data_IF_704553772271
#
_entry.id   IF_704553772271
#
_cell.length_a   1.000
_cell.length_b   1.000
_cell.length_c   1.000
_cell.angle_alpha   90.00
_cell.angle_beta   90.00
_cell.angle_gamma   90.00
#
_symmetry.space_group_name_H-M   'P 1'
#
loop_
_entity.id
_entity.type
_entity.pdbx_description
1 polymer ?
#
# COMPACT_ATOMS: atom_id res chain seq x y z
N UNK A 1 2.97 11.31 -10.40
CA UNK A 1 1.62 11.46 -9.68
C UNK A 1 1.40 11.02 -8.27
N UNK A 2 2.01 11.40 -7.16
CA UNK A 2 1.32 10.89 -5.95
C UNK A 2 0.11 10.50 -5.85
N UNK A 3 -0.38 9.38 -5.16
CA UNK A 3 -1.82 8.73 -4.82
C UNK A 3 -2.29 9.82 -3.75
N UNK A 4 -3.35 10.01 -3.34
CA UNK A 4 -3.93 11.23 -2.73
C UNK A 4 -4.05 10.32 -1.11
N UNK A 5 -3.55 10.86 -0.10
CA UNK A 5 -2.86 10.53 1.53
C UNK A 5 -4.77 10.40 2.25
N UNK A 6 -4.69 9.47 2.52
CA UNK A 6 -6.01 8.74 3.29
C UNK A 6 -7.01 8.07 2.34
N UNK A 7 -6.76 7.84 1.28
CA UNK A 7 -7.54 6.57 0.41
C UNK A 7 -7.15 5.76 0.72
N UNK A 8 -7.76 4.04 0.91
CA UNK A 8 -7.29 2.78 0.52
C UNK A 8 -6.66 2.62 -0.90
N UNK A 9 -5.55 2.19 -0.52
CA UNK A 9 -4.60 1.44 -1.92
C UNK A 9 -4.34 0.19 -1.18
N UNK A 10 -4.08 -1.11 -2.20
CA UNK A 10 -2.74 -1.53 -2.42
C UNK A 10 -1.57 -1.55 -3.26
N UNK A 11 -0.45 -1.76 -2.50
CA UNK A 11 0.84 -1.69 -3.12
C UNK A 11 1.18 -3.04 -3.05
N UNK A 12 1.50 -3.62 -4.51
CA UNK A 12 2.39 -4.98 -5.03
C UNK A 12 4.21 -4.86 -4.46
N UNK A 13 4.92 -5.33 -3.50
CA UNK A 13 5.95 -4.85 -3.44
C UNK A 13 6.91 -5.95 -4.18
N UNK A 14 8.11 -5.51 -4.01
CA UNK A 14 8.97 -6.94 -4.33
C UNK A 14 9.44 -7.20 -3.47
N UNK A 15 10.21 -8.38 -2.53
CA UNK A 15 10.70 -9.14 -1.53
C UNK A 15 12.77 -9.36 -2.01
N UNK A 16 13.15 -8.79 -0.85
CA UNK A 16 14.54 -9.48 -1.00
C UNK A 16 14.72 -10.93 -1.35
N UNK A 17 14.01 -11.63 -0.52
CA UNK A 17 14.38 -13.42 -1.57
C UNK A 17 13.89 -13.84 -2.70
N UNK A 18 13.18 -12.65 -3.61
CA UNK A 18 12.34 -13.01 -4.74
C UNK A 18 11.04 -13.23 -4.24
N UNK A 19 10.15 -12.66 -5.57
CA UNK A 19 8.85 -12.62 -5.75
C UNK A 19 8.48 -11.48 -4.97
N UNK A 20 6.47 -11.33 -4.57
CA UNK A 20 5.86 -10.51 -4.45
C UNK A 20 4.62 -10.69 -3.31
N UNK A 21 5.20 -9.39 -2.15
CA UNK A 21 3.74 -9.35 -1.09
C UNK A 21 2.77 -8.48 -1.60
N UNK A 22 1.68 -8.37 -1.21
CA UNK A 22 0.85 -7.10 -1.25
C UNK A 22 0.60 -6.35 -0.36
N UNK A 23 0.57 -4.99 0.09
CA UNK A 23 0.50 -4.66 1.12
C UNK A 23 -1.00 -3.32 0.79
N UNK A 24 -1.73 -4.03 1.94
CA UNK A 24 -2.82 -3.28 1.61
C UNK A 24 -3.52 -2.36 2.81
N UNK A 25 -3.86 -1.40 2.38
CA UNK A 25 -4.12 -0.61 3.43
C UNK A 25 -4.67 0.77 3.38
N UNK A 26 -4.79 2.01 4.07
CA UNK A 26 -5.13 3.72 4.04
C UNK A 26 -3.60 4.38 3.53
N UNK A 27 -3.50 4.76 2.79
CA UNK A 27 -2.11 5.47 2.68
C UNK A 27 -1.85 6.64 3.30
N UNK A 28 -0.87 6.45 3.97
CA UNK A 28 -1.01 7.59 5.24
C UNK A 28 0.36 8.88 4.39
N UNK A 29 1.22 8.39 4.08
CA UNK A 29 2.06 8.98 2.94
C UNK A 29 2.49 8.65 1.64
N UNK A 30 2.73 9.14 0.64
CA UNK A 30 3.09 9.01 -0.70
C UNK A 30 4.08 10.00 -1.22
N UNK A 31 5.74 9.88 -1.76
CA UNK A 31 6.32 10.15 -2.37
C UNK A 31 7.66 9.88 -2.92
N UNK A 32 8.45 10.51 -3.30
CA UNK A 32 9.72 10.05 -4.25
C UNK A 32 10.62 9.20 -3.55
N UNK A 33 10.16 9.24 -2.45
CA UNK A 33 11.26 8.02 -1.73
C UNK A 33 10.13 6.31 -1.06
N UNK A 34 9.10 6.79 -1.32
CA UNK A 34 8.31 5.55 -1.39
C UNK A 34 7.01 5.78 -0.57
N UNK A 35 6.26 4.94 -0.06
CA UNK A 35 4.92 5.20 0.62
C UNK A 35 4.72 4.68 2.05
N UNK A 36 3.59 5.24 2.58
CA UNK A 36 3.15 4.54 4.06
C UNK A 36 2.00 3.53 3.89
N UNK A 37 1.42 2.74 4.66
CA UNK A 37 0.35 2.58 4.67
C UNK A 37 0.35 1.63 5.50
N UNK A 38 -0.99 2.22 6.38
CA UNK A 38 -1.48 2.19 7.35
C UNK A 38 -2.57 0.17 7.57
N UNK A 39 -2.04 -0.91 7.34
CA UNK A 39 -2.26 -2.31 7.37
C UNK A 39 -3.04 -2.97 9.05
N UNK A 40 -4.16 -4.21 8.47
CA UNK A 40 -4.23 -4.44 10.05
C UNK A 40 -3.39 -4.62 10.92
N UNK A 41 -1.93 -5.07 10.84
CA UNK A 41 -0.96 -5.58 11.28
C UNK A 41 -0.28 -3.99 12.06
N UNK A 42 -0.27 -3.03 11.37
CA UNK A 42 0.44 -1.69 11.46
C UNK A 42 0.71 -1.13 10.62
N UNK A 43 1.39 -0.34 10.68
CA UNK A 43 1.70 0.85 9.40
C UNK A 43 2.73 -0.38 8.94
N UNK A 44 3.12 0.21 7.54
CA UNK A 44 4.18 -0.90 6.22
C UNK A 44 4.68 0.30 5.53
N UNK A 45 5.81 0.82 5.61
CA UNK A 45 6.83 1.67 4.60
C UNK A 45 7.00 0.57 3.32
N UNK A 46 6.66 0.84 2.30
CA UNK A 46 7.37 0.02 1.11
C UNK A 46 8.08 1.11 0.47
N UNK A 47 9.83 0.97 0.34
CA UNK A 47 10.37 1.92 -0.32
C UNK A 47 10.19 2.10 -2.20
N UNK A 48 10.16 3.24 -2.71
CA UNK A 48 10.20 3.53 -4.28
C UNK A 48 10.60 2.90 -5.19
N UNK A 49 11.91 1.96 -5.03
CA UNK A 49 12.68 0.82 -5.94
C UNK A 49 12.10 -0.41 -5.94
N UNK A 50 10.93 -1.03 -4.72
CA UNK A 50 10.30 -2.23 -4.38
C UNK A 50 9.15 -2.13 -4.80
N UNK A 51 8.58 -1.09 -4.81
CA UNK A 51 7.25 -0.92 -5.62
C UNK A 51 6.82 -1.68 -7.24
N UNK A 52 6.18 -2.40 -7.13
CA UNK A 52 6.39 -2.69 -8.44
C UNK A 52 4.80 -2.52 -9.06
N UNK A 53 3.88 -2.54 -8.58
CA UNK A 53 2.38 -1.93 -8.78
C UNK A 53 1.77 -1.26 -7.58
N UNK A 54 0.99 -0.68 -7.69
CA UNK A 54 0.03 0.18 -6.75
C UNK A 54 -1.28 0.79 -7.26
N UNK A 55 -2.00 0.54 -6.03
CA UNK A 55 -3.95 0.80 -6.97
C UNK A 55 -4.71 1.34 -6.29
N UNK A 56 -5.34 2.53 -6.10
CA UNK A 56 -6.40 2.92 -5.42
C UNK A 56 -7.37 1.50 -5.59
N UNK A 57 -8.21 1.24 -4.21
CA UNK A 57 -9.27 0.48 -4.36
C UNK A 57 -10.48 1.00 -3.47
N UNK A 58 -11.69 0.54 -3.94
CA UNK A 58 -13.10 0.91 -3.03
C UNK A 58 -12.44 0.35 -1.75
N UNK A 59 -13.33 1.55 -0.63
CA UNK A 59 -13.77 0.95 0.49
C UNK A 59 -14.13 -0.18 0.96
N UNK A 60 -14.05 -1.19 2.11
CA UNK A 60 -14.16 -2.12 2.30
C UNK A 60 -15.24 -2.54 2.37
N UNK A 61 -15.88 -3.36 1.94
CA UNK A 61 -17.27 -4.06 1.59
C UNK A 61 -17.75 -4.04 3.42
N UNK A 62 -19.06 -3.16 3.77
CA UNK A 62 -19.52 -3.88 5.36
C UNK A 62 -18.98 -4.80 5.46
N UNK A 63 -19.21 -5.46 6.26
CA UNK A 63 -18.69 -6.97 7.02
C UNK A 63 -20.82 -7.33 7.13
N UNK A 64 -20.96 -8.31 6.44
CA UNK A 64 -22.04 -9.05 6.91
C UNK A 64 -22.14 -9.45 8.57
N UNK A 65 -22.91 -9.28 8.89
CA UNK A 65 -23.25 -9.77 10.30
C UNK A 65 -23.76 -11.14 10.64
#
# INVERSE_FOLDING_TARGET
MAWPVGVRVVVRRRLAEGGYADVLGELLRADDDGVDVATRRGPVRVDAADIALGKVVPPAAPRRR
#
